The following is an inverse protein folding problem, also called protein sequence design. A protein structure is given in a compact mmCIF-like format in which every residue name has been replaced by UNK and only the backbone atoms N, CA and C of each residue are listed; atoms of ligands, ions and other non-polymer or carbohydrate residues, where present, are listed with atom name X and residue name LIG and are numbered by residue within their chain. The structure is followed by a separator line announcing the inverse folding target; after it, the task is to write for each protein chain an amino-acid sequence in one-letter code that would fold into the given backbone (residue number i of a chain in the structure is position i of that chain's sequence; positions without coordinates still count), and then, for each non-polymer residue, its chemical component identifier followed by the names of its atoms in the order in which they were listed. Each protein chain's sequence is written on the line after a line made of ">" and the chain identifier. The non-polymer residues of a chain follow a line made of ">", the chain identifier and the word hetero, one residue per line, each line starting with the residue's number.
data_IF_068709985049
#
_entry.id   IF_068709985049
#
_cell.length_a   1.000
_cell.length_b   1.000
_cell.length_c   1.000
_cell.angle_alpha   90.00
_cell.angle_beta   90.00
_cell.angle_gamma   90.00
#
_symmetry.space_group_name_H-M   'P 1'
#
loop_
_entity.id
_entity.type
_entity.pdbx_description
1 polymer ?
#
# COMPACT_ATOMS: atom_id res chain seq x y z
N UNK A 1 8.00 0.46 -5.64
CA UNK A 1 6.62 0.61 -6.54
C UNK A 1 5.96 2.18 -5.28
N UNK A 2 5.35 2.80 -6.04
CA UNK A 2 4.72 4.54 -5.42
C UNK A 2 4.02 3.57 -4.25
N UNK A 3 3.35 4.70 -3.00
CA UNK A 3 2.50 4.46 -2.03
C UNK A 3 0.91 4.22 -2.91
N UNK A 4 0.79 5.45 -3.64
CA UNK A 4 -0.35 5.75 -4.44
C UNK A 4 -0.66 4.44 -5.60
N UNK A 5 0.04 3.31 -6.19
CA UNK A 5 0.28 2.32 -6.98
C UNK A 5 -0.31 1.32 -5.88
N UNK A 6 0.50 1.21 -4.89
CA UNK A 6 0.08 -0.23 -3.63
C UNK A 6 -1.31 0.28 -3.00
N UNK A 7 -2.06 1.34 -3.02
CA UNK A 7 -3.28 2.16 -2.60
C UNK A 7 -4.48 1.22 -3.72
N UNK A 8 -4.08 1.05 -4.93
CA UNK A 8 -5.20 1.10 -5.79
C UNK A 8 -4.87 -0.58 -6.47
N UNK A 9 -4.15 -1.03 -6.04
CA UNK A 9 -3.64 -2.20 -5.95
C UNK A 9 -4.45 -3.38 -5.54
N UNK A 10 -3.93 -2.77 -3.72
CA UNK A 10 -5.35 -2.79 -2.81
C UNK A 10 -6.21 -2.95 -2.77
N UNK A 11 -6.85 -1.77 -3.09
CA UNK A 11 -8.21 -1.32 -3.47
C UNK A 11 -8.98 -2.47 -4.80
N UNK A 12 -8.22 -2.57 -5.82
CA UNK A 12 -8.75 -3.36 -6.43
C UNK A 12 -8.91 -4.43 -6.17
N UNK A 13 -7.80 -5.35 -5.20
CA UNK A 13 -7.76 -6.98 -5.33
C UNK A 13 -8.77 -6.99 -3.81
N UNK A 14 -9.51 -5.87 -2.86
CA UNK A 14 -10.22 -6.29 -1.77
C UNK A 14 -11.47 -6.44 -2.81
N UNK A 15 -11.75 -6.42 -3.82
CA UNK A 15 -13.08 -6.41 -5.26
C UNK A 15 -13.11 -7.92 -5.30
N UNK A 16 -12.19 -8.73 -5.26
CA UNK A 16 -12.16 -9.53 -5.38
C UNK A 16 -12.79 -10.80 -4.33
N UNK A 17 -13.21 -9.93 -3.32
CA UNK A 17 -14.05 -10.59 -1.96
C UNK A 17 -15.74 -10.10 -2.06
N UNK A 18 -16.43 -10.96 -1.97
CA UNK A 18 -17.88 -10.33 -1.26
C UNK A 18 -17.82 -10.00 -0.17
N UNK A 19 -18.25 -8.73 0.21
CA UNK A 19 -18.11 -7.99 1.14
C UNK A 19 -18.68 -6.80 1.65
N UNK A 20 -18.88 -5.84 2.77
CA UNK A 20 -19.34 -4.65 2.97
C UNK A 20 -18.15 -4.18 2.38
N UNK A 21 -18.25 -2.67 2.44
CA UNK A 21 -17.20 -1.09 2.44
C UNK A 21 -16.52 -1.41 3.32
N UNK A 22 -16.77 -1.86 4.86
CA UNK A 22 -15.92 -2.20 5.42
C UNK A 22 -14.70 -3.05 5.73
N UNK A 23 -14.99 -4.23 5.28
CA UNK A 23 -14.06 -5.43 4.37
C UNK A 23 -13.03 -4.91 3.49
N UNK A 24 -13.94 -4.29 2.46
CA UNK A 24 -12.90 -4.09 1.18
C UNK A 24 -11.90 -3.06 1.90
N UNK A 25 -11.96 -1.70 2.89
CA UNK A 25 -11.23 -0.78 3.58
C UNK A 25 -10.48 -1.27 3.88
N UNK A 26 -10.77 -2.61 5.32
CA UNK A 26 -9.95 -3.76 5.94
C UNK A 26 -8.66 -4.04 5.29
N UNK A 27 -8.78 -4.54 3.21
CA UNK A 27 -7.79 -5.57 3.38
C UNK A 27 -7.39 -4.14 2.62
N UNK A 28 -8.17 -3.34 2.06
CA UNK A 28 -7.10 -1.67 1.49
C UNK A 28 -6.13 -1.31 2.22
N UNK A 29 -6.44 -1.19 3.49
CA UNK A 29 -5.31 -0.68 4.43
C UNK A 29 -4.47 -1.30 5.00
N UNK A 30 -4.73 -2.79 5.29
CA UNK A 30 -3.44 -3.61 5.24
C UNK A 30 -3.13 -3.90 4.39
N UNK A 31 -2.80 -3.67 2.66
CA UNK A 31 -2.22 -3.92 1.55
C UNK A 31 -1.36 -2.81 2.16
N UNK A 32 -1.54 -1.43 2.83
CA UNK A 32 -0.87 0.12 2.18
C UNK A 32 -0.02 -0.13 3.91
N UNK A 33 -0.19 -0.94 4.87
CA UNK A 33 -0.06 -0.48 6.17
C UNK A 33 1.57 -0.49 6.29
N UNK A 34 2.23 -1.04 5.48
CA UNK A 34 3.45 -0.85 5.03
C UNK A 34 4.30 0.70 4.83
N UNK A 35 3.48 1.22 4.20
CA UNK A 35 3.68 2.56 4.15
C UNK A 35 4.14 3.37 5.04
N UNK A 36 3.11 3.05 6.14
CA UNK A 36 2.78 3.82 7.28
C UNK A 36 4.40 4.37 7.90
N UNK A 37 5.55 3.41 7.75
CA UNK A 37 6.71 3.54 8.43
C UNK A 37 7.80 4.91 7.18
N UNK A 38 7.13 5.36 6.08
CA UNK A 38 7.54 5.95 5.50
C UNK A 38 7.03 7.79 5.50
N UNK A 39 6.76 7.95 6.69
CA UNK A 39 5.86 9.20 7.59
C UNK A 39 6.77 10.27 7.42
N UNK A 40 8.32 10.06 7.72
CA UNK A 40 9.63 10.54 7.92
C UNK A 40 9.77 11.83 6.72
N UNK A 41 9.02 11.19 5.14
CA UNK A 41 8.96 12.08 4.38
C UNK A 41 8.15 12.97 4.36
N UNK A 42 7.25 13.32 5.24
CA UNK A 42 6.18 14.45 5.17
C UNK A 42 6.58 15.36 6.70
N UNK A 43 7.52 14.80 7.56
CA UNK A 43 7.91 14.76 8.52
C UNK A 43 9.43 15.99 8.51
N UNK A 44 10.32 15.19 8.24
CA UNK A 44 11.60 15.55 7.89
C UNK A 44 11.75 16.88 7.34
N UNK A 45 11.15 17.41 6.08
CA UNK A 45 11.29 18.39 5.74
C UNK A 45 10.31 19.44 6.83
N UNK A 46 9.35 19.69 7.52
CA UNK A 46 8.72 20.61 8.01
C UNK A 46 9.70 20.92 9.54
N UNK A 47 10.21 19.77 10.52
CA UNK A 47 11.73 19.76 11.17
C UNK A 47 12.56 20.77 10.63
N UNK A 48 13.59 19.94 9.61
CA UNK A 48 14.19 21.17 8.86
C UNK A 48 13.70 22.87 8.70
N UNK A 49 12.95 22.97 8.43
CA UNK A 49 12.33 24.27 8.49
C UNK A 49 11.98 25.00 9.73
N UNK A 50 11.88 24.15 10.79
CA UNK A 50 11.85 23.97 12.35
C UNK A 50 13.27 24.44 12.81
N UNK A 51 14.42 24.35 11.91
CA UNK A 51 15.84 24.17 12.20
C UNK A 51 16.54 23.28 13.12
N UNK A 52 15.58 22.06 13.22
CA UNK A 52 16.05 20.52 13.52
C UNK A 52 16.51 19.87 12.25
N UNK A 53 17.41 19.50 12.69
CA UNK A 53 18.27 17.96 11.77
C UNK A 53 17.38 16.70 12.19
N UNK A 54 16.88 16.29 11.36
CA UNK A 54 15.90 14.72 11.07
C UNK A 54 16.55 14.20 10.02
N UNK A 55 16.40 13.21 10.02
CA UNK A 55 16.33 11.48 8.71
C UNK A 55 15.38 10.30 9.84
N UNK A 56 14.01 11.03 9.72
CA UNK A 56 13.24 10.01 10.13
C UNK A 56 12.77 9.32 9.00
N UNK A 57 13.29 9.68 7.74
CA UNK A 57 12.60 8.75 6.57
C UNK A 57 13.78 7.50 6.56
N UNK A 58 15.07 8.48 6.28
CA UNK A 58 15.89 7.42 5.97
C UNK A 58 16.45 6.03 7.38
N UNK A 59 16.04 6.54 8.41
CA UNK A 59 16.30 6.04 9.52
C UNK A 59 14.87 4.61 10.06
N UNK A 60 13.84 4.77 9.61
CA UNK A 60 12.69 4.58 9.99
C UNK A 60 11.68 3.73 8.45
N UNK A 61 12.05 4.14 7.39
CA UNK A 61 11.37 3.86 6.30
C UNK A 61 11.67 2.05 6.29
N UNK A 62 10.87 1.01 5.79
CA UNK A 62 11.50 -0.48 5.78
C UNK A 62 11.15 -1.10 6.92
N UNK A 63 11.41 -0.03 8.27
CA UNK A 63 10.97 -0.80 9.57
C UNK A 63 9.88 -1.33 9.62
N UNK A 64 8.75 -1.07 8.95
CA UNK A 64 7.44 -2.01 9.29
C UNK A 64 7.80 -2.84 8.04
N UNK A 65 8.31 -3.40 7.21
CA UNK A 65 8.74 -4.05 5.90
C UNK A 65 8.81 -5.79 6.66
N UNK A 66 8.53 -6.25 7.34
CA UNK A 66 8.71 -7.34 7.94
C UNK A 66 7.64 -8.37 8.16
N UNK A 67 7.62 -9.70 8.71
CA UNK A 67 6.89 -10.72 8.62
C UNK A 67 6.08 -10.23 10.58
N UNK A 68 6.68 -9.81 11.13
CA UNK A 68 6.09 -9.32 12.23
C UNK A 68 5.00 -8.86 12.22
N UNK A 69 5.31 -7.65 11.33
CA UNK A 69 4.25 -6.17 11.11
C UNK A 69 3.22 -6.87 10.27
N UNK A 70 3.62 -7.89 9.28
CA UNK A 70 2.63 -8.96 8.28
C UNK A 70 1.72 -9.34 9.18
N UNK A 71 2.12 -10.32 10.05
CA UNK A 71 1.48 -10.91 11.13
C UNK A 71 0.33 -10.20 12.10
N UNK A 72 0.73 -8.87 12.55
CA UNK A 72 0.19 -8.18 13.12
C UNK A 72 -1.43 -7.77 12.62
N UNK A 73 -0.76 -6.90 11.35
CA UNK A 73 -1.62 -6.26 10.61
C UNK A 73 -2.85 -7.18 10.14
N UNK A 74 -2.38 -8.74 9.42
CA UNK A 74 -3.31 -9.59 9.27
C UNK A 74 -4.45 -10.11 10.41
N UNK A 75 -3.67 -10.07 11.76
CA UNK A 75 -4.72 -10.27 13.11
C UNK A 75 -5.42 -9.54 13.15
N UNK A 76 -4.80 -8.08 12.89
CA UNK A 76 -5.88 -7.11 13.44
C UNK A 76 -7.15 -7.18 12.33
N UNK A 77 -6.50 -7.50 10.90
CA UNK A 77 -7.95 -7.73 9.89
C UNK A 77 -8.77 -8.96 10.10
N UNK A 78 -8.26 -9.39 10.48
CA UNK A 78 -9.37 -10.74 10.96
C UNK A 78 -10.06 -10.25 12.06
N UNK A 79 -9.61 -9.76 13.44
CA UNK A 79 -10.58 -9.55 15.07
C UNK A 79 -11.65 -8.41 14.10
N UNK A 80 -11.32 -7.32 13.30
CA UNK A 80 -11.69 -5.82 12.70
C UNK A 80 -13.28 -6.59 11.28
N UNK A 81 -12.72 -7.54 10.74
CA UNK A 81 -13.82 -7.97 9.38
C UNK A 81 -14.63 -8.32 10.61
N UNK A 82 -15.96 -7.77 10.07
CA UNK A 82 -17.00 -8.56 10.48
C UNK A 82 -17.99 -9.34 9.59
N UNK A 83 -17.54 -10.31 8.01
CA UNK A 83 -18.16 -11.10 7.69
C UNK A 83 -16.71 -11.53 6.79
N UNK A 84 -16.80 -12.95 6.51
CA UNK A 84 -15.91 -13.61 5.80
C UNK A 84 -14.54 -13.55 6.24
N UNK A 85 -14.25 -13.18 8.13
CA UNK A 85 -13.06 -13.21 8.80
C UNK A 85 -11.63 -13.50 7.86
N UNK A 86 -12.11 -14.93 8.06
CA UNK A 86 -10.64 -15.68 7.12
C UNK A 86 -10.40 -15.27 6.15
N UNK A 87 -10.97 -15.51 5.19
CA UNK A 87 -10.81 -14.49 3.67
C UNK A 87 -10.15 -13.01 3.93
N UNK A 88 -10.77 -12.13 4.65
CA UNK A 88 -10.30 -10.89 4.36
C UNK A 88 -8.67 -11.22 5.69
N UNK A 89 -8.30 -12.00 6.16
CA UNK A 89 -7.27 -12.04 6.84
C UNK A 89 -6.32 -12.67 5.82
N UNK A 90 -6.44 -13.58 4.89
CA UNK A 90 -6.16 -14.35 3.91
C UNK A 90 -5.58 -13.10 2.80
N UNK A 91 -6.36 -12.21 2.33
CA UNK A 91 -6.15 -11.11 1.61
C UNK A 91 -4.90 -9.51 1.98
N UNK A 92 -5.23 -9.60 3.39
CA UNK A 92 -4.56 -8.92 3.88
C UNK A 92 -2.87 -9.50 3.85
N UNK A 93 -3.05 -10.78 4.24
CA UNK A 93 -1.01 -11.51 4.81
C UNK A 93 -0.90 -11.15 2.88
N UNK A 94 -1.73 -12.10 1.68
CA UNK A 94 -1.57 -11.74 0.54
C UNK A 94 -0.68 -10.30 -0.05
N UNK A 95 -1.80 -9.42 0.62
CA UNK A 95 -1.61 -8.11 -0.26
C UNK A 95 -0.31 -7.11 0.68
N UNK A 96 -0.03 -7.57 1.73
CA UNK A 96 1.17 -6.95 2.73
C UNK A 96 2.28 -8.20 2.06
N UNK A 97 2.19 -9.32 1.38
CA UNK A 97 3.48 -10.17 1.06
C UNK A 97 3.98 -9.22 -0.56
N UNK A 98 2.94 -8.91 -1.58
CA UNK A 98 2.06 -8.19 -2.80
C UNK A 98 2.91 -6.81 -2.91
N UNK A 99 2.89 -6.17 -1.64
CA UNK A 99 3.53 -4.91 -1.34
C UNK A 99 4.99 -5.40 -1.04
N UNK A 100 5.51 -5.74 -0.28
CA UNK A 100 6.76 -6.06 -0.21
C UNK A 100 7.56 -6.96 -1.62
N UNK A 101 6.95 -7.24 -2.04
CA UNK A 101 7.84 -8.08 -3.41
C UNK A 101 7.66 -6.89 -4.65
N UNK A 102 6.71 -5.83 -4.62
CA UNK A 102 6.67 -4.40 -5.43
C UNK A 102 7.69 -3.70 -4.71
N UNK A 103 7.93 -3.97 -3.73
CA UNK A 103 9.23 -2.34 -3.36
C UNK A 103 10.72 -3.38 -3.31
N UNK A 104 10.36 -4.91 -3.49
CA UNK A 104 11.75 -5.61 -3.80
C UNK A 104 12.43 -5.58 -5.01
N UNK A 105 11.64 -5.24 -5.89
CA UNK A 105 11.77 -5.41 -7.48
C UNK A 105 11.56 -3.55 -7.66
N UNK A 106 10.77 -2.91 -7.09
CA UNK A 106 11.15 -1.53 -7.64
C UNK A 106 10.89 -0.33 -7.46
N UNK A 107 11.70 -0.42 -5.99
CA UNK A 107 11.66 0.92 -5.01
C UNK A 107 13.21 1.50 -4.75
N UNK A 108 14.41 0.93 -5.87
CA UNK A 108 15.66 1.63 -5.69
C UNK A 108 15.92 3.02 -5.81
N UNK A 109 16.38 3.53 -5.01
CA UNK A 109 16.55 4.84 -4.32
C UNK A 109 17.26 6.13 -5.62
N UNK A 110 17.26 7.11 -6.09
CA UNK A 110 17.58 7.51 -7.30
C UNK A 110 19.19 7.74 -7.29
N UNK A 111 19.90 7.52 -5.71
CA UNK A 111 21.39 7.40 -5.44
C UNK A 111 22.21 6.32 -5.16
N UNK A 112 20.87 5.15 -6.34
CA UNK A 112 21.00 3.88 -6.53
C UNK A 112 20.99 2.96 -5.48
N UNK A 113 20.76 3.28 -4.10
CA UNK A 113 20.81 2.44 -2.90
C UNK A 113 19.60 1.51 -3.21
N UNK A 114 19.42 0.23 -2.83
CA UNK A 114 18.76 -1.35 -2.99
C UNK A 114 17.64 -1.22 -1.89
N UNK A 115 17.46 -0.85 -1.09
CA UNK A 115 16.39 -0.80 0.15
C UNK A 115 16.23 -1.86 0.79
N UNK A 116 17.01 -2.29 0.68
CA UNK A 116 16.82 -3.83 1.38
C UNK A 116 15.41 -4.33 2.54
N UNK A 117 14.80 -5.16 2.50
CA UNK A 117 13.77 -5.67 3.27
C UNK A 117 14.52 -6.49 4.19
N UNK A 118 14.38 -6.25 6.02
CA UNK A 118 14.79 -6.87 6.93
C UNK A 118 13.52 -7.81 7.49
N UNK A 119 13.56 -8.76 6.57
CA UNK A 119 12.08 -9.94 6.93
C UNK A 119 12.16 -10.52 7.91
N UNK A 120 12.68 -10.96 8.92
CA UNK A 120 12.62 -11.27 10.49
C UNK A 120 12.82 -10.24 11.33
N UNK A 121 13.19 -9.01 11.20
CA UNK A 121 13.36 -7.93 12.03
C UNK A 121 11.95 -7.82 13.15
N UNK A 122 12.01 -7.14 14.44
CA UNK A 122 13.15 -7.11 15.00
C UNK A 122 14.19 -8.13 15.47
N UNK A 123 13.90 -9.27 15.45
CA UNK A 123 14.06 -10.30 15.72
C UNK A 123 16.05 -11.35 15.29
N UNK A 124 16.02 -10.93 14.07
CA UNK A 124 16.56 -11.24 12.80
C UNK A 124 16.74 -10.46 12.34
N UNK A 125 18.16 -10.26 11.89
CA UNK A 125 18.84 -9.20 10.81
C UNK A 125 19.29 -10.28 9.61
N UNK A 126 19.00 -11.44 9.73
CA UNK A 126 19.47 -12.60 8.97
C UNK A 126 19.42 -12.83 7.46
N UNK A 127 17.43 -12.49 7.47
CA UNK A 127 17.35 -12.83 6.48
C UNK A 127 16.41 -11.22 5.76
N UNK A 128 17.93 -10.50 5.00
CA UNK A 128 17.69 -9.79 4.65
C UNK A 128 17.18 -9.52 2.88
N UNK A 129 16.30 -9.19 2.47
CA UNK A 129 15.88 -9.36 0.81
C UNK A 129 16.19 -8.24 0.06
N UNK A 130 17.29 -8.51 -0.84
CA UNK A 130 17.62 -7.60 -1.59
C UNK A 130 17.45 -8.31 -2.82
N UNK A 131 17.08 -7.58 -4.26
CA UNK A 131 17.13 -8.39 -5.10
C UNK A 131 18.29 -7.59 -6.25
N UNK A 132 19.27 -8.25 -7.06
CA UNK A 132 20.02 -7.52 -7.96
C UNK A 132 20.03 -6.90 -9.46
N UNK A 133 18.01 -6.86 -9.52
CA UNK A 133 17.76 -6.40 -10.49
C UNK A 133 16.81 -5.65 -10.24
N UNK A 134 16.55 -4.93 -9.19
CA UNK A 134 15.58 -4.18 -8.61
C UNK A 134 15.90 -2.41 -9.39
N UNK A 135 14.42 -2.40 -10.04
CA UNK A 135 14.75 -1.19 -10.98
C UNK A 135 14.35 -0.04 -9.66
N UNK A 136 14.70 1.19 -10.62
CA UNK A 136 14.21 2.74 -9.92
C UNK A 136 13.02 2.76 -9.41
N UNK A 137 12.38 3.26 -8.90
CA UNK A 137 11.17 3.60 -8.10
C UNK A 137 10.35 4.81 -9.44
N UNK A 138 10.95 5.43 -10.28
CA UNK A 138 10.34 6.14 -11.50
C UNK A 138 10.71 5.67 -12.56
N UNK A 139 11.26 3.76 -12.66
CA UNK A 139 11.66 3.25 -14.10
C UNK A 139 10.02 3.23 -14.58
N UNK A 140 10.43 2.66 -16.24
CA UNK A 140 9.07 2.93 -16.85
C UNK A 140 8.50 1.17 -16.40
N UNK A 141 8.92 0.12 -16.00
CA UNK A 141 7.80 -1.04 -15.20
C UNK A 141 7.12 -0.59 -14.36
N UNK A 142 7.50 0.24 -13.18
CA UNK A 142 6.19 1.28 -12.25
C UNK A 142 5.47 1.57 -13.02
N UNK A 143 5.81 2.92 -13.91
CA UNK A 143 5.06 3.44 -14.78
C UNK A 143 3.94 2.76 -15.40
N UNK A 144 4.36 1.65 -16.24
CA UNK A 144 3.21 0.78 -17.02
C UNK A 144 2.44 -0.29 -15.84
N UNK A 145 2.87 -0.05 -14.76
CA UNK A 145 2.07 -0.77 -14.08
C UNK A 145 0.88 0.33 -12.96
N UNK A 146 1.39 1.28 -13.22
CA UNK A 146 0.50 2.17 -12.62
C UNK A 146 -0.49 2.32 -13.44
N UNK A 147 -0.13 2.59 -14.89
CA UNK A 147 -0.95 2.50 -15.52
C UNK A 147 -1.99 1.78 -16.06
N UNK A 148 -1.66 0.50 -16.07
CA UNK A 148 -2.64 -0.69 -15.93
C UNK A 148 -3.46 -0.45 -14.58
N UNK A 149 -2.80 -0.60 -13.40
CA UNK A 149 -3.72 -0.09 -12.04
C UNK A 149 -5.03 1.16 -12.50
N UNK A 150 -4.46 2.38 -12.77
CA UNK A 150 -5.45 3.33 -13.10
C UNK A 150 -6.88 2.95 -14.21
N UNK A 151 -6.37 1.90 -15.35
CA UNK A 151 -7.38 1.62 -16.23
C UNK A 151 -7.83 0.21 -15.91
N UNK A 152 -7.79 -0.40 -15.06
CA UNK A 152 -8.22 -1.67 -14.65
C UNK A 152 -9.75 -0.35 -13.38
N UNK A 153 -8.76 0.38 -12.73
CA UNK A 153 -9.62 1.03 -11.58
C UNK A 153 -10.55 1.63 -12.07
N UNK A 154 -10.30 2.83 -13.54
CA UNK A 154 -11.85 3.20 -14.30
C UNK A 154 -12.45 1.86 -14.68
N UNK A 155 -12.06 1.34 -15.38
CA UNK A 155 -13.30 0.17 -15.34
C UNK A 155 -14.17 -0.25 -14.70
N UNK A 156 -13.32 -0.58 -13.40
CA UNK A 156 -14.03 -1.07 -11.53
C UNK A 156 -15.20 -0.22 -11.55
N UNK A 157 -14.70 1.28 -11.69
CA UNK A 157 -15.27 2.63 -11.59
C UNK A 157 -16.98 2.29 -12.60
N UNK A 158 -16.78 2.01 -13.73
CA UNK A 158 -17.59 1.95 -14.84
C UNK A 158 -18.44 1.02 -14.31
N UNK A 159 -18.45 -0.05 -14.51
CA UNK A 159 -18.60 -1.14 -14.25
C UNK A 159 -19.64 -2.23 -12.77
N UNK A 160 -18.98 -1.61 -12.16
CA UNK A 160 -18.90 -2.19 -10.50
C UNK A 160 -19.46 -1.19 -9.55
N UNK A 161 -19.62 0.24 -10.19
CA UNK A 161 -20.29 1.47 -9.47
C UNK A 161 -19.92 1.28 -8.45
N UNK A 162 -17.92 0.99 -8.38
CA UNK A 162 -17.49 1.47 -7.14
C UNK A 162 -16.25 2.36 -7.03
N UNK A 163 -15.82 3.15 -5.98
CA UNK A 163 -14.76 3.92 -6.63
C UNK A 163 -13.90 3.65 -4.91
N UNK A 164 -12.46 4.39 -5.23
CA UNK A 164 -11.54 4.13 -4.07
C UNK A 164 -11.89 5.20 -2.91
N UNK A 165 -12.96 6.17 -3.27
CA UNK A 165 -13.50 7.17 -2.30
C UNK A 165 -14.73 6.19 -1.18
N UNK A 166 -14.57 5.32 -1.30
CA UNK A 166 -15.60 4.42 -0.43
C UNK A 166 -14.81 4.25 0.63
N UNK A 167 -13.62 4.10 0.33
CA UNK A 167 -12.67 3.73 1.71
C UNK A 167 -12.82 4.42 2.56
N UNK A 168 -12.28 6.37 2.15
CA UNK A 168 -12.69 7.32 3.24
C UNK A 168 -13.71 7.41 3.75
N UNK A 169 -15.18 8.15 2.39
CA UNK A 169 -16.18 7.95 3.26
C UNK A 169 -17.21 7.73 2.59
N UNK A 170 -18.73 7.61 2.68
CA UNK A 170 -19.99 7.80 1.78
C UNK A 170 -19.79 9.08 1.36
N UNK A 171 -20.23 9.80 1.73
CA UNK A 171 -19.69 12.02 1.34
C UNK A 171 -19.02 11.27 0.07
N UNK A 172 -18.07 11.47 0.50
CA UNK A 172 -17.04 11.36 -0.69
C UNK A 172 -17.20 10.54 -1.97
N UNK A 173 -17.55 9.30 -1.50
CA UNK A 173 -18.22 8.59 -2.91
C UNK A 173 -18.81 9.03 -3.94
N UNK A 174 -20.16 8.91 -2.98
CA UNK A 174 -21.33 10.12 -3.20
C UNK A 174 -21.05 11.19 -4.32
N UNK A 175 -20.23 12.22 -3.54
CA UNK A 175 -19.20 13.36 -4.55
C UNK A 175 -18.30 13.24 -5.82
N UNK A 176 -18.14 11.77 -5.67
CA UNK A 176 -17.07 11.83 -6.83
C UNK A 176 -18.16 11.21 -8.04
N UNK A 177 -19.55 10.02 -7.41
CA UNK A 177 -20.40 9.71 -8.38
C UNK A 177 -21.31 10.92 -8.79
N UNK A 178 -21.54 11.89 -8.94
CA UNK A 178 -22.34 13.37 -8.69
C UNK A 178 -21.32 13.70 -9.71
N UNK A 179 -20.29 13.22 -10.06
CA UNK A 179 -19.49 14.14 -10.55
C UNK A 179 -19.34 13.21 -12.08
N UNK A 180 -19.11 11.93 -11.44
CA UNK A 180 -18.48 10.97 -12.62
C UNK A 180 -19.37 11.00 -13.90
N UNK A 181 -20.57 10.80 -13.26
CA UNK A 181 -21.77 10.56 -14.12
C UNK A 181 -22.62 11.73 -15.08
N UNK A 182 -21.80 12.86 -14.50
CA UNK A 182 -21.87 13.71 -15.47
C UNK A 182 -21.29 13.67 -16.76
N UNK A 183 -20.17 13.39 -16.74
CA UNK A 183 -19.48 13.23 -17.64
C UNK A 183 -19.72 12.10 -19.14
N UNK A 184 -20.43 11.00 -18.56
CA UNK A 184 -20.73 10.10 -19.59
C UNK A 184 -21.70 10.55 -20.58
#
# INVERSE_FOLDING_TARGET
>A
MSPSSHFIMSWLSSNLIKGRVRERRIITISGIAPDIDGVGLLIDPILRMAGHSSNLWGEWHHSLHNLGFCLFVTCIAYITASINKFKVACMAFLLFHLHLVCDLIGSKGPDGYQWPLSYLSPFSEVVTLSWKYQWELNAWPNIAIALVLYLVMFRCIKYKKRSPFEIMSKKADDAFFRIFDRFK
#
